data_IF_585783418732
#
_entry.id   IF_585783418732
#
_cell.length_a   1.000
_cell.length_b   1.000
_cell.length_c   1.000
_cell.angle_alpha   90.00
_cell.angle_beta   90.00
_cell.angle_gamma   90.00
#
_symmetry.space_group_name_H-M   'P 1'
#
loop_
_entity.id
_entity.type
_entity.pdbx_description
1 polymer ?
#
# COMPACT_ATOMS: atom_id res chain seq x y z
N UNK A 1 -2.38 1.68 -21.03
CA UNK A 1 -1.45 2.23 -19.80
C UNK A 1 -1.01 3.41 -19.42
N UNK A 2 0.43 3.92 -20.62
CA UNK A 2 0.29 5.48 -20.59
C UNK A 2 -0.64 6.00 -20.91
N UNK A 3 -1.83 6.12 -21.58
CA UNK A 3 -2.43 7.12 -21.45
C UNK A 3 -3.40 7.83 -20.42
N UNK A 4 -3.42 6.63 -19.57
CA UNK A 4 -4.87 6.73 -18.54
C UNK A 4 -3.43 7.64 -17.34
N UNK A 5 -2.15 7.19 -17.29
CA UNK A 5 -1.32 8.24 -16.58
C UNK A 5 -1.21 9.52 -16.94
N UNK A 6 -0.96 9.83 -18.90
CA UNK A 6 -0.69 10.72 -19.22
C UNK A 6 -1.46 11.89 -18.81
N UNK A 7 -3.15 11.03 -18.79
CA UNK A 7 -4.36 12.49 -18.75
C UNK A 7 -4.44 13.03 -16.90
N UNK A 8 -3.67 12.06 -16.34
CA UNK A 8 -3.63 12.27 -15.04
C UNK A 8 -2.45 13.97 -14.27
N UNK A 9 -2.96 14.50 -13.80
CA UNK A 9 -2.20 15.63 -12.86
C UNK A 9 -0.35 15.20 -12.42
N UNK A 10 0.38 15.72 -12.41
CA UNK A 10 1.88 15.36 -12.41
C UNK A 10 1.55 15.25 -11.16
N UNK A 11 1.08 15.90 -9.89
CA UNK A 11 1.27 15.49 -8.37
C UNK A 11 0.61 13.87 -8.40
N UNK A 12 -0.51 13.34 -8.90
CA UNK A 12 -1.05 12.14 -8.94
C UNK A 12 -0.25 11.19 -9.45
N UNK A 13 0.35 11.17 -10.64
CA UNK A 13 1.30 10.59 -11.07
C UNK A 13 2.63 10.38 -10.12
N UNK A 14 2.37 11.26 -9.38
CA UNK A 14 4.14 10.97 -8.71
C UNK A 14 3.49 10.58 -7.24
N UNK A 15 2.41 10.33 -6.87
CA UNK A 15 1.53 9.90 -6.06
C UNK A 15 1.62 8.68 -6.45
N UNK A 16 0.86 7.67 -7.01
CA UNK A 16 1.26 6.45 -7.65
C UNK A 16 2.37 5.89 -8.03
N UNK A 17 2.97 6.43 -8.31
CA UNK A 17 4.26 6.14 -8.48
C UNK A 17 4.88 5.52 -7.05
N UNK A 18 5.16 6.51 -6.24
CA UNK A 18 5.14 6.44 -4.75
C UNK A 18 5.04 4.98 -4.40
N UNK A 19 3.32 4.63 -4.35
CA UNK A 19 2.34 3.50 -4.00
C UNK A 19 3.35 2.45 -4.39
N UNK A 20 3.64 2.25 -5.67
CA UNK A 20 4.15 1.27 -7.20
C UNK A 20 5.54 0.82 -6.07
N UNK A 21 6.32 1.95 -5.65
CA UNK A 21 7.82 1.41 -5.65
C UNK A 21 7.66 1.21 -4.15
N UNK A 22 6.99 1.57 -3.08
CA UNK A 22 6.38 1.69 -1.87
C UNK A 22 6.04 0.17 -1.93
N UNK A 23 4.84 -0.30 -1.94
CA UNK A 23 4.62 -1.93 -2.12
C UNK A 23 5.35 -2.65 -3.28
N UNK A 24 6.14 -2.18 -3.85
CA UNK A 24 7.30 -3.41 -4.25
C UNK A 24 8.05 -3.66 -3.45
N UNK A 25 8.70 -2.41 -3.02
CA UNK A 25 9.71 -2.50 -1.50
C UNK A 25 8.82 -3.71 -0.13
N UNK A 26 7.37 -3.35 -0.37
CA UNK A 26 6.95 -3.68 0.94
C UNK A 26 7.28 -5.56 0.54
N UNK A 27 6.45 -5.95 -0.56
CA UNK A 27 6.32 -7.43 -1.35
C UNK A 27 7.74 -7.86 -1.51
N UNK A 28 8.88 -7.22 -1.40
CA UNK A 28 10.21 -7.37 -1.45
C UNK A 28 10.40 -8.30 -0.05
N UNK A 29 10.39 -7.19 0.88
CA UNK A 29 10.69 -7.82 2.40
C UNK A 29 9.93 -8.82 2.86
N UNK A 30 8.22 -8.96 2.67
CA UNK A 30 7.37 -10.28 3.13
C UNK A 30 7.74 -11.68 1.95
N UNK A 31 8.27 -11.57 1.11
CA UNK A 31 9.11 -12.41 0.15
C UNK A 31 10.31 -12.99 0.75
N UNK A 32 11.07 -12.33 1.14
CA UNK A 32 12.47 -12.20 1.92
C UNK A 32 12.09 -12.88 2.97
N UNK A 33 11.61 -12.57 3.89
CA UNK A 33 11.08 -13.09 5.55
C UNK A 33 10.43 -14.30 5.16
N UNK A 34 9.87 -14.80 4.10
CA UNK A 34 8.80 -16.13 3.27
C UNK A 34 9.63 -17.08 2.99
N UNK A 35 10.91 -16.63 2.26
CA UNK A 35 11.91 -17.23 1.29
C UNK A 35 13.39 -17.61 2.60
N UNK A 36 13.77 -17.03 3.66
CA UNK A 36 14.04 -16.87 5.05
C UNK A 36 14.03 -17.88 5.79
N UNK A 37 12.77 -17.50 6.15
CA UNK A 37 12.16 -18.22 7.96
C UNK A 37 10.92 -19.00 7.48
N UNK A 38 10.01 -19.00 6.29
CA UNK A 38 9.34 -19.72 5.94
C UNK A 38 8.09 -19.53 6.84
N UNK A 39 7.04 -19.83 6.83
CA UNK A 39 5.49 -19.15 7.67
C UNK A 39 6.18 -18.62 9.28
N UNK A 40 7.47 -19.62 9.46
CA UNK A 40 7.83 -19.16 10.95
C UNK A 40 8.14 -17.91 11.40
N UNK A 41 8.60 -17.31 10.03
CA UNK A 41 8.91 -16.06 9.85
C UNK A 41 7.85 -14.89 10.93
N UNK A 42 6.97 -15.37 11.03
CA UNK A 42 5.80 -14.88 11.76
C UNK A 42 5.19 -15.66 13.38
N UNK A 43 5.98 -16.83 13.48
CA UNK A 43 6.23 -17.30 14.42
C UNK A 43 6.30 -16.17 15.95
N UNK A 44 6.34 -15.54 15.28
CA UNK A 44 6.87 -14.58 16.94
C UNK A 44 5.68 -13.61 17.18
N UNK A 45 4.49 -13.43 15.98
CA UNK A 45 3.54 -13.26 16.84
C UNK A 45 2.20 -13.94 16.85
N UNK A 46 2.33 -13.81 18.59
CA UNK A 46 0.89 -15.09 18.70
C UNK A 46 -0.52 -15.49 18.34
N UNK A 47 -0.53 -14.69 17.42
CA UNK A 47 -1.92 -14.65 16.88
C UNK A 47 -2.02 -14.68 15.78
N UNK A 48 -2.33 -16.01 15.25
CA UNK A 48 -2.63 -16.85 14.02
C UNK A 48 -3.41 -15.82 12.99
N UNK A 49 -4.29 -14.92 13.20
CA UNK A 49 -4.74 -13.68 11.88
C UNK A 49 -3.51 -12.79 11.99
N UNK A 50 -2.53 -12.37 12.44
CA UNK A 50 -1.31 -11.36 11.76
C UNK A 50 -0.52 -12.48 11.06
N UNK A 51 -0.22 -13.28 11.31
CA UNK A 51 0.79 -14.31 10.54
C UNK A 51 -0.43 -14.77 9.34
N UNK A 52 -1.34 -14.75 8.68
CA UNK A 52 -2.19 -14.88 8.17
C UNK A 52 -2.19 -13.51 7.18
N UNK A 53 -2.57 -12.43 7.92
CA UNK A 53 -2.01 -11.59 7.23
C UNK A 53 -0.78 -11.02 6.59
N UNK A 54 0.22 -11.08 6.99
CA UNK A 54 1.55 -10.90 6.86
C UNK A 54 1.80 -11.95 5.73
N UNK A 55 1.75 -13.00 5.50
CA UNK A 55 1.60 -14.04 4.38
C UNK A 55 0.73 -13.79 3.57
N UNK A 56 -0.42 -12.97 3.31
CA UNK A 56 -1.40 -12.53 2.54
C UNK A 56 -0.86 -11.49 1.84
N UNK A 57 0.27 -10.22 2.65
CA UNK A 57 0.68 -9.20 1.91
C UNK A 57 1.55 -9.61 0.64
N UNK A 58 2.10 -10.94 0.65
CA UNK A 58 2.76 -11.28 -0.98
C UNK A 58 2.05 -11.69 -1.66
N UNK A 59 0.84 -11.30 -1.59
CA UNK A 59 -0.43 -11.20 -2.63
C UNK A 59 -0.89 -10.09 -2.78
N UNK A 60 -1.54 -9.12 -1.61
CA UNK A 60 -1.89 -7.76 -1.52
C UNK A 60 -1.19 -6.87 -1.97
N UNK A 61 0.20 -7.14 -1.80
CA UNK A 61 1.09 -5.78 -2.16
C UNK A 61 1.28 -5.66 -3.69
N UNK A 62 1.94 -7.07 -4.48
CA UNK A 62 1.07 -7.11 -6.12
C UNK A 62 0.15 -6.65 -6.70
N UNK A 63 -1.09 -7.16 -5.50
CA UNK A 63 -2.35 -6.37 -6.21
C UNK A 63 -2.58 -5.02 -6.00
N UNK A 64 -2.17 -4.50 -5.22
CA UNK A 64 -2.25 -3.03 -5.29
C UNK A 64 -1.17 -2.54 -6.30
N UNK A 65 -0.16 -3.23 -5.97
CA UNK A 65 0.73 -2.77 -7.31
C UNK A 65 0.25 -2.53 -8.77
N UNK A 66 -0.57 -3.50 -9.21
CA UNK A 66 -1.55 -3.53 -10.31
C UNK A 66 -2.43 -2.62 -10.69
N UNK A 67 -3.08 -2.71 -9.56
CA UNK A 67 -4.25 -1.62 -9.63
C UNK A 67 -4.02 -0.42 -9.87
N UNK A 68 -3.08 0.34 -8.78
CA UNK A 68 -2.43 1.50 -8.96
C UNK A 68 -1.33 1.62 -10.37
N UNK A 69 -1.08 0.35 -10.58
CA UNK A 69 -0.59 0.46 -12.44
C UNK A 69 -1.45 1.25 -13.35
N UNK A 70 -2.39 0.58 -12.89
CA UNK A 70 -4.02 0.35 -14.06
C UNK A 70 -4.33 1.83 -13.40
N UNK A 71 -4.37 2.88 -12.88
CA UNK A 71 -4.45 3.74 -11.89
C UNK A 71 -6.67 3.75 -12.03
N UNK A 72 -6.62 2.66 -10.99
CA UNK A 72 -7.68 2.06 -10.76
C UNK A 72 -7.64 3.12 -9.03
N UNK A 73 -9.25 3.17 -8.60
CA UNK A 73 -9.55 4.18 -7.59
C UNK A 73 -9.55 2.84 -6.84
N UNK A 74 -9.97 1.72 -7.02
CA UNK A 74 -9.80 0.25 -6.31
C UNK A 74 -8.84 -0.04 -5.53
N UNK A 75 -7.44 0.17 -6.26
CA UNK A 75 -6.25 0.29 -6.11
C UNK A 75 -5.79 1.26 -5.28
N UNK A 76 -5.91 2.25 -5.37
CA UNK A 76 -6.05 3.45 -4.02
C UNK A 76 -6.64 2.76 -2.19
N UNK A 77 -7.81 2.35 -3.05
CA UNK A 77 -8.30 2.14 -1.82
C UNK A 77 -7.87 0.97 -0.72
N UNK A 78 -7.54 0.21 -1.82
CA UNK A 78 -6.75 -0.87 -1.16
C UNK A 78 -5.72 -0.97 -0.57
N UNK A 79 -4.66 0.08 -1.46
CA UNK A 79 -3.72 0.62 -0.96
C UNK A 79 -3.79 1.28 0.98
N UNK A 80 -4.76 1.90 1.30
CA UNK A 80 -5.20 2.59 1.70
C UNK A 80 -5.07 1.44 3.32
N UNK A 81 -6.07 0.51 3.20
CA UNK A 81 -6.50 0.01 3.69
C UNK A 81 -5.19 -1.36 4.53
N UNK A 82 -4.97 -1.71 3.62
CA UNK A 82 -3.42 -2.11 3.66
C UNK A 82 -2.54 -1.64 4.44
N UNK A 83 -2.01 -0.34 4.14
CA UNK A 83 -1.66 0.01 5.06
C UNK A 83 -2.05 0.44 6.52
N UNK A 84 -2.74 0.95 6.41
CA UNK A 84 -3.56 0.65 7.91
C UNK A 84 -3.00 -0.76 8.78
N UNK A 85 -3.59 -1.37 8.29
CA UNK A 85 -3.59 -2.93 8.97
C UNK A 85 -1.75 -3.45 9.08
N UNK A 86 -1.23 -3.18 8.13
CA UNK A 86 0.23 -3.42 8.24
C UNK A 86 0.90 -2.43 9.36
N UNK A 87 0.83 -0.93 9.47
CA UNK A 87 1.38 -0.51 10.52
C UNK A 87 0.70 -0.68 11.76
N UNK A 88 -0.65 -1.11 12.24
CA UNK A 88 -1.34 -1.25 13.16
C UNK A 88 -0.76 -2.91 13.54
N UNK A 89 -0.47 -3.62 13.04
CA UNK A 89 -0.20 -4.88 12.91
C UNK A 89 1.56 -5.05 13.31
N UNK A 90 2.29 -4.15 12.48
CA UNK A 90 3.57 -3.51 13.04
C UNK A 90 3.92 -3.32 14.45
N UNK A 91 2.86 -2.68 14.73
CA UNK A 91 2.93 -1.08 15.88
C UNK A 91 2.76 -2.64 17.27
N UNK A 92 1.33 -3.41 16.87
CA UNK A 92 1.25 -4.32 17.92
C UNK A 92 2.23 -5.31 18.44
N UNK A 93 2.61 -5.91 17.43
CA UNK A 93 3.61 -7.63 17.47
C UNK A 93 4.94 -6.23 18.09
N UNK A 94 5.38 -5.18 17.97
CA UNK A 94 6.64 -4.90 18.61
C UNK A 94 6.51 -3.50 19.38
N UNK A 95 5.42 -3.84 20.22
CA UNK A 95 4.52 -2.69 21.16
C UNK A 95 5.88 -2.55 22.20
N UNK A 96 6.17 -3.97 22.30
CA UNK A 96 7.28 -3.99 23.52
C UNK A 96 9.09 -3.31 23.63
N UNK A 97 8.96 -3.26 22.15
CA UNK A 97 10.07 -1.86 21.95
C UNK A 97 9.62 -0.83 22.77
N UNK A 98 8.89 0.02 22.92
CA UNK A 98 8.13 1.06 23.33
C UNK A 98 8.90 1.14 24.54
N UNK A 99 8.93 0.08 25.40
CA UNK A 99 9.43 -0.06 26.53
C UNK A 99 10.92 -0.15 26.74
N UNK A 100 11.21 -1.22 25.70
CA UNK A 100 12.81 -2.05 26.21
C UNK A 100 13.88 -1.47 25.14
N UNK A 101 13.62 -0.62 23.79
CA UNK A 101 14.12 -0.15 23.41
C UNK A 101 13.97 1.07 22.33
N UNK A 102 13.82 2.70 22.43
CA UNK A 102 12.70 2.90 22.05
C UNK A 102 13.36 3.49 20.34
N UNK A 103 14.75 3.08 20.56
CA UNK A 103 15.81 3.28 19.08
C UNK A 103 15.36 2.13 18.07
N UNK A 104 14.45 1.52 18.32
CA UNK A 104 13.82 0.36 17.46
C UNK A 104 12.55 0.86 16.54
N UNK A 105 12.09 1.89 17.45
CA UNK A 105 10.70 2.75 16.46
C UNK A 105 11.61 3.35 14.87
N UNK A 106 12.35 3.58 14.87
CA UNK A 106 13.23 3.74 13.94
C UNK A 106 13.53 3.42 13.04
N UNK A 107 13.71 1.84 13.05
CA UNK A 107 13.43 0.69 12.06
C UNK A 107 11.58 0.72 11.56
N UNK A 108 11.07 1.38 12.08
CA UNK A 108 9.80 1.35 11.09
C UNK A 108 9.34 2.64 11.07
N UNK A 109 10.10 3.77 11.09
CA UNK A 109 10.00 5.19 10.54
C UNK A 109 9.62 5.04 9.06
N UNK A 110 10.06 4.49 8.46
CA UNK A 110 9.88 4.42 6.37
C UNK A 110 8.56 3.76 6.48
N UNK A 111 8.06 2.99 7.25
CA UNK A 111 6.99 1.89 7.19
C UNK A 111 5.68 3.22 7.71
N UNK A 112 6.02 3.74 8.73
CA UNK A 112 4.91 4.89 9.00
C UNK A 112 4.79 5.58 7.74
N UNK A 113 5.94 6.13 7.71
CA UNK A 113 5.97 7.69 6.75
C UNK A 113 5.24 7.57 5.50
N UNK A 114 5.31 6.29 4.94
CA UNK A 114 5.04 5.75 4.24
C UNK A 114 3.23 5.44 4.01
N UNK A 115 3.26 4.90 5.05
CA UNK A 115 1.75 4.85 5.72
C UNK A 115 0.86 5.66 5.86
N UNK A 116 1.56 7.03 6.27
CA UNK A 116 0.93 8.21 6.52
C UNK A 116 0.57 8.67 5.27
N UNK A 117 1.77 9.12 4.48
CA UNK A 117 1.60 9.43 3.11
C UNK A 117 0.80 8.67 1.98
N UNK A 118 0.44 7.23 2.27
CA UNK A 118 -0.73 7.02 1.52
C UNK A 118 -1.98 6.91 2.05
N UNK A 119 -2.50 7.14 3.25
CA UNK A 119 -3.37 7.68 3.68
C UNK A 119 -3.98 8.82 3.70
N UNK A 120 -3.10 9.60 3.93
CA UNK A 120 -3.37 10.93 3.81
C UNK A 120 -3.76 11.34 2.57
N UNK A 121 -3.17 10.87 1.27
CA UNK A 121 -3.26 10.96 -0.61
C UNK A 121 -4.20 10.16 -0.88
N UNK A 122 -4.43 8.94 -0.09
CA UNK A 122 -5.67 7.85 -0.54
C UNK A 122 -6.65 8.45 -0.88
N UNK A 123 -7.25 9.82 -0.29
CA UNK A 123 -8.77 9.99 -1.04
C UNK A 123 -8.75 11.14 -1.59
N UNK A 124 -8.09 12.16 -1.91
CA UNK A 124 -7.58 13.06 -2.84
C UNK A 124 -6.72 12.67 -4.45
N UNK A 125 -6.05 11.84 -4.21
CA UNK A 125 -5.30 11.01 -5.31
C UNK A 125 -6.88 10.56 -6.19
N UNK A 126 -7.99 9.43 -5.04
CA UNK A 126 -8.94 8.64 -5.64
C UNK A 126 -9.93 9.85 -6.06
N UNK A 127 -9.87 11.17 -5.70
CA UNK A 127 -10.62 12.03 -5.96
C UNK A 127 -10.32 11.97 -7.66
N UNK A 128 -9.50 12.73 -7.71
CA UNK A 128 -8.63 13.45 -8.75
C UNK A 128 -9.01 12.06 -10.08
N UNK A 129 -8.34 10.74 -9.80
CA UNK A 129 -8.92 10.04 -10.49
C UNK A 129 -10.40 9.56 -11.29
N UNK A 130 -11.32 9.92 -10.35
CA UNK A 130 -12.71 9.77 -10.57
C UNK A 130 -13.26 11.00 -11.69
N UNK A 131 -12.12 12.30 -11.53
CA UNK A 131 -13.07 13.53 -12.07
C UNK A 131 -12.30 13.53 -13.69
N UNK A 132 -11.38 12.64 -13.38
CA UNK A 132 -10.81 12.53 -15.17
C UNK A 132 -11.21 11.59 -16.06
N UNK A 133 -13.07 11.19 -15.71
CA UNK A 133 -13.60 10.69 -16.81
C UNK A 133 -13.28 10.91 -17.82
N UNK A 134 -13.65 10.31 -19.24
CA UNK A 134 -13.68 10.90 -20.67
C UNK A 134 -15.30 11.47 -20.64
N UNK A 135 -14.85 12.73 -21.54
CA UNK A 135 -16.22 12.93 -22.45
C UNK A 135 -17.23 12.34 -22.62
N UNK A 136 -18.62 12.33 -21.87
CA UNK A 136 -19.65 11.06 -22.41
C UNK A 136 -19.68 11.41 -23.97
N UNK A 137 -19.52 10.96 -24.81
CA UNK A 137 -19.79 11.12 -26.60
C UNK A 137 -21.37 11.50 -26.49
N UNK A 138 -22.19 12.83 -26.40
CA UNK A 138 -23.07 13.04 -26.65
C UNK A 138 -23.65 12.51 -27.82
N UNK A 139 -24.19 11.62 -28.07
CA UNK A 139 -24.45 11.62 -29.61
C UNK A 139 -26.00 12.29 -29.80
N UNK A 140 -25.35 13.11 -30.48
CA UNK A 140 -26.40 14.44 -31.05
C UNK A 140 -26.75 13.93 -32.76
N UNK A 141 -28.22 13.59 -32.21
CA UNK A 141 -29.48 14.12 -32.92
C UNK A 141 -30.00 13.11 -33.94
N UNK A 142 -30.86 13.39 -34.69
CA UNK A 142 -31.59 14.63 -34.93
C UNK A 142 -33.13 14.69 -34.03
#
# INVERSE_FOLDING_TARGET
MRERWGVQPVWVRWALGVYVVGFLVGTRAHVLDLACDGVHAYAVFPQVPLQVFFVGLVVLDPLVVVLVAFVRREGVRLAGVVMVLDVCANAWGNRHWLRDDPAQLLRLAPLVLFGVFVVASALPVSRAIARVRPPTTVSGGP
#
